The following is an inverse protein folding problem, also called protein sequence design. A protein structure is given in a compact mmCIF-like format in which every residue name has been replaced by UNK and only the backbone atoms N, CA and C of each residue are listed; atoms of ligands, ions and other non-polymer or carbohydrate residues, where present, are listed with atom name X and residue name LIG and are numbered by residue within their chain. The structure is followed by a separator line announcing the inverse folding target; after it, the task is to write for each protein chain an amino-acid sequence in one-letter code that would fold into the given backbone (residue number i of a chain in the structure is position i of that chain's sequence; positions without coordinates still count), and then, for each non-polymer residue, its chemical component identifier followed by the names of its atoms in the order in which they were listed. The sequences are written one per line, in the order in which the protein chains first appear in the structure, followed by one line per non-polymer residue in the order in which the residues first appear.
data_IF_936158913405
#
_entry.id   IF_936158913405
#
_cell.length_a   1.000
_cell.length_b   1.000
_cell.length_c   1.000
_cell.angle_alpha   90.00
_cell.angle_beta   90.00
_cell.angle_gamma   90.00
#
_symmetry.space_group_name_H-M   'P 1'
#
loop_
_entity.id
_entity.type
_entity.pdbx_description
1 polymer ?
#
# COMPACT_ATOMS: atom_id res chain seq x y z
N UNK A 1 9.93 3.69 27.62
CA UNK A 1 9.63 4.02 25.85
C UNK A 1 10.59 3.01 25.48
N UNK A 2 9.63 1.48 25.78
CA UNK A 2 10.66 0.24 25.43
C UNK A 2 9.38 -1.08 24.83
N UNK A 3 7.99 0.04 25.17
CA UNK A 3 6.82 -1.06 24.82
C UNK A 3 6.90 -1.88 23.26
N UNK A 4 7.25 -0.90 22.11
CA UNK A 4 7.17 -1.90 20.74
C UNK A 4 8.42 -2.70 20.81
N UNK A 5 9.88 -2.33 21.59
CA UNK A 5 10.73 -3.30 21.40
C UNK A 5 10.39 -4.63 22.03
N UNK A 6 9.43 -4.40 23.67
CA UNK A 6 9.15 -5.64 24.38
C UNK A 6 7.86 -6.39 23.83
N UNK A 7 7.24 -5.49 22.90
CA UNK A 7 6.57 -6.42 22.10
C UNK A 7 6.37 -7.19 20.77
N UNK A 8 7.78 -6.71 20.31
CA UNK A 8 8.52 -6.85 19.08
C UNK A 8 8.81 -8.88 18.97
N UNK A 9 8.75 -9.51 19.69
CA UNK A 9 8.73 -10.47 19.77
C UNK A 9 7.96 -11.48 19.96
N UNK A 10 6.48 -11.34 20.30
CA UNK A 10 5.39 -12.18 19.74
C UNK A 10 4.58 -11.73 18.30
N UNK A 11 5.88 -10.98 17.42
CA UNK A 11 4.95 -10.65 15.86
C UNK A 11 6.29 -11.61 15.29
N UNK A 12 7.19 -12.20 15.97
CA UNK A 12 8.22 -13.14 15.43
C UNK A 12 7.66 -14.15 14.19
N UNK A 13 6.61 -14.43 14.35
CA UNK A 13 5.79 -15.47 13.88
C UNK A 13 5.32 -15.05 12.52
N UNK A 14 5.43 -13.94 12.22
CA UNK A 14 4.95 -12.87 10.97
C UNK A 14 6.20 -12.95 10.19
N UNK A 15 7.18 -13.28 10.07
CA UNK A 15 8.54 -13.63 9.26
C UNK A 15 8.46 -14.16 7.96
N UNK A 16 7.45 -15.14 8.07
CA UNK A 16 7.23 -15.82 6.98
C UNK A 16 6.36 -15.31 6.17
N UNK A 17 5.43 -15.16 6.55
CA UNK A 17 4.51 -14.07 5.69
C UNK A 17 5.21 -12.65 5.47
N UNK A 18 5.67 -12.03 6.00
CA UNK A 18 6.57 -10.90 4.71
C UNK A 18 7.62 -11.35 3.79
N UNK A 19 8.09 -12.56 4.41
CA UNK A 19 8.93 -13.13 3.23
C UNK A 19 8.30 -13.52 1.90
N UNK A 20 7.16 -14.02 2.12
CA UNK A 20 5.92 -14.53 1.37
C UNK A 20 5.68 -13.63 0.56
N UNK A 21 4.99 -12.27 1.38
CA UNK A 21 4.67 -11.12 0.01
C UNK A 21 5.83 -10.95 -0.43
N UNK A 22 7.16 -10.41 -0.35
CA UNK A 22 8.07 -9.92 -0.60
C UNK A 22 8.97 -10.91 -1.99
N UNK A 23 7.99 -12.20 -1.57
CA UNK A 23 8.67 -12.95 -2.78
C UNK A 23 8.03 -13.17 -3.93
N UNK A 24 8.45 -13.06 -5.51
CA UNK A 24 7.86 -12.86 -6.91
C UNK A 24 8.74 -11.61 -7.20
N UNK A 25 8.51 -11.34 -8.71
CA UNK A 25 8.88 -10.83 -9.71
C UNK A 25 8.72 -9.29 -9.01
N UNK A 26 9.64 -8.15 -9.24
CA UNK A 26 8.99 -6.97 -9.21
C UNK A 26 9.34 -5.96 -10.57
N UNK A 27 9.13 -6.16 -11.59
CA UNK A 27 9.70 -5.58 -12.65
C UNK A 27 9.15 -3.85 -12.70
N UNK A 28 10.01 -3.31 -13.62
CA UNK A 28 10.14 -1.76 -13.55
C UNK A 28 8.67 -1.69 -13.64
N UNK A 29 8.42 0.01 -13.68
CA UNK A 29 7.19 0.35 -13.93
C UNK A 29 7.82 1.28 -15.60
N UNK A 30 8.99 1.51 -15.04
CA UNK A 30 9.77 2.72 -16.33
C UNK A 30 10.83 1.79 -16.74
N UNK A 31 11.54 2.71 -18.01
CA UNK A 31 12.28 1.65 -19.04
C UNK A 31 13.38 1.96 -18.63
N UNK A 32 13.61 2.13 -16.90
CA UNK A 32 15.18 2.10 -16.49
C UNK A 32 14.46 2.43 -15.14
N UNK A 33 15.85 1.65 -13.79
CA UNK A 33 15.85 2.40 -12.68
C UNK A 33 16.24 3.65 -12.32
N UNK A 34 15.13 3.97 -11.60
CA UNK A 34 15.55 5.58 -11.17
C UNK A 34 17.09 5.64 -11.08
N UNK A 35 17.48 6.85 -11.45
CA UNK A 35 18.82 7.52 -10.64
C UNK A 35 18.88 8.21 -9.83
N UNK A 36 19.67 7.82 -8.45
CA UNK A 36 19.34 8.98 -6.98
C UNK A 36 20.02 10.63 -7.54
N UNK A 37 20.67 10.77 -8.80
CA UNK A 37 20.89 11.90 -8.90
C UNK A 37 20.11 12.82 -9.81
N UNK A 38 18.98 12.18 -10.56
CA UNK A 38 18.77 13.38 -11.37
C UNK A 38 17.24 12.91 -11.40
N UNK A 39 16.46 11.42 -10.77
CA UNK A 39 15.01 11.15 -10.17
C UNK A 39 15.10 11.93 -8.98
N UNK A 40 15.14 12.91 -8.46
CA UNK A 40 14.79 13.63 -7.04
C UNK A 40 13.28 14.47 -7.36
N UNK A 41 12.52 14.19 -6.10
CA UNK A 41 11.14 15.26 -5.98
C UNK A 41 11.57 16.08 -6.32
N UNK A 42 12.48 16.73 -6.83
CA UNK A 42 12.84 18.46 -7.54
C UNK A 42 12.40 18.67 -8.68
N UNK A 43 13.08 17.04 -9.30
CA UNK A 43 12.40 17.01 -11.08
C UNK A 43 11.07 16.19 -11.20
N UNK A 44 10.02 15.91 -10.25
CA UNK A 44 8.78 15.01 -9.90
C UNK A 44 7.83 16.16 -10.27
N UNK A 45 7.34 15.62 -12.11
CA UNK A 45 6.13 16.04 -11.92
C UNK A 45 4.93 15.08 -11.38
N UNK A 46 3.31 15.65 -11.75
CA UNK A 46 2.48 15.07 -10.50
C UNK A 46 1.10 15.40 -11.97
N UNK A 47 0.90 14.34 -11.92
CA UNK A 47 -0.83 13.74 -12.85
C UNK A 47 -1.49 14.03 -11.90
N UNK A 48 -2.90 14.04 -11.74
CA UNK A 48 -4.00 14.66 -11.12
C UNK A 48 -5.20 13.80 -11.72
N UNK A 49 -5.75 12.56 -11.48
CA UNK A 49 -6.88 12.54 -11.71
C UNK A 49 -8.39 12.12 -10.98
N UNK A 50 -9.79 12.97 -11.28
CA UNK A 50 -10.48 13.18 -10.55
C UNK A 50 -11.81 12.52 -11.30
N UNK A 51 -12.30 11.33 -10.04
CA UNK A 51 -13.54 10.68 -10.41
C UNK A 51 -14.75 11.06 -9.79
N UNK A 52 -15.69 10.92 -10.79
CA UNK A 52 -17.26 11.32 -10.41
C UNK A 52 -17.56 11.19 -8.82
N UNK A 53 -18.31 12.20 -8.77
CA UNK A 53 -19.60 11.75 -7.56
C UNK A 53 -19.84 10.47 -7.59
N UNK A 54 -20.51 9.86 -8.76
CA UNK A 54 -21.14 8.67 -8.43
C UNK A 54 -20.42 7.40 -8.30
N UNK A 55 -19.20 7.56 -8.78
CA UNK A 55 -17.85 6.59 -8.47
C UNK A 55 -17.35 6.73 -7.09
N UNK A 56 -17.08 8.00 -6.92
CA UNK A 56 -17.16 8.05 -5.61
C UNK A 56 -17.88 7.03 -4.08
N UNK A 57 -19.40 7.94 -4.45
CA UNK A 57 -20.49 6.78 -3.97
C UNK A 57 -20.40 5.54 -3.68
N UNK A 58 -20.20 5.21 -4.71
CA UNK A 58 -19.87 3.63 -5.24
C UNK A 58 -18.70 3.23 -4.46
N UNK A 59 -18.01 3.85 -4.33
CA UNK A 59 -16.33 3.31 -3.65
C UNK A 59 -16.28 3.77 -1.75
N UNK A 60 -17.22 4.68 -1.33
CA UNK A 60 -17.42 4.92 -0.08
C UNK A 60 -18.44 4.25 0.58
N UNK A 61 -19.29 3.52 -0.33
CA UNK A 61 -20.64 2.95 0.44
C UNK A 61 -21.30 1.71 -0.06
N UNK A 62 -21.23 1.86 -1.52
CA UNK A 62 -21.63 0.23 -1.86
C UNK A 62 -21.21 -0.76 -1.99
N UNK A 63 -19.66 -0.47 -2.45
CA UNK A 63 -18.49 -1.39 -2.41
C UNK A 63 -18.32 -1.73 -1.28
N UNK A 64 -18.13 -1.36 0.38
CA UNK A 64 -17.85 -1.43 1.48
C UNK A 64 -19.32 -2.70 1.92
N UNK A 65 -20.08 -2.33 1.54
CA UNK A 65 -21.52 -2.81 2.15
C UNK A 65 -21.46 -4.04 1.27
N UNK A 66 -21.38 -4.68 0.23
CA UNK A 66 -21.15 -5.32 -0.57
C UNK A 66 -20.12 -6.40 -0.31
N UNK A 67 -19.17 -5.64 -0.33
CA UNK A 67 -17.54 -7.09 0.00
C UNK A 67 -17.19 -7.13 1.44
N UNK A 68 -17.69 -6.19 2.52
CA UNK A 68 -17.52 -6.27 3.80
C UNK A 68 -15.87 -5.82 3.21
N UNK A 69 -15.46 -4.55 2.69
CA UNK A 69 -13.92 -4.47 2.97
C UNK A 69 -13.90 -2.59 3.18
N UNK A 70 -13.07 -2.42 2.72
CA UNK A 70 -12.45 -0.99 3.19
C UNK A 70 -12.63 -0.23 1.36
N UNK A 71 -12.15 1.45 1.72
CA UNK A 71 -12.48 2.20 0.75
C UNK A 71 -11.04 1.51 -0.06
N UNK A 72 -9.91 1.86 0.61
CA UNK A 72 -8.52 1.18 0.30
C UNK A 72 -8.58 0.02 -0.41
N UNK A 73 -9.39 -1.48 -0.43
CA UNK A 73 -9.71 -2.35 -1.36
C UNK A 73 -9.83 -2.18 -2.49
N UNK A 74 -10.93 -1.11 -2.91
CA UNK A 74 -11.55 -1.05 -3.96
C UNK A 74 -10.25 0.24 -4.68
N UNK A 75 -9.30 0.96 -4.30
CA UNK A 75 -8.33 1.77 -4.45
C UNK A 75 -7.11 0.85 -4.97
N UNK A 76 -6.68 -0.27 -4.70
CA UNK A 76 -5.77 -1.12 -4.38
C UNK A 76 -6.06 -1.89 -5.54
N UNK A 77 -8.04 -2.79 -5.73
CA UNK A 77 -7.80 -3.65 -6.71
C UNK A 77 -7.70 -2.58 -8.66
N UNK A 78 -8.29 -1.02 -8.40
CA UNK A 78 -8.21 -0.29 -9.69
C UNK A 78 -6.30 -0.69 -9.87
N UNK A 79 -5.67 0.03 -8.45
CA UNK A 79 -4.33 0.45 -9.09
C UNK A 79 -3.78 -0.79 -9.51
N UNK A 80 -3.88 -2.60 -9.23
CA UNK A 80 -3.45 -3.56 -9.49
C UNK A 80 -4.10 -4.00 -10.93
N UNK A 81 -5.63 -3.87 -11.75
CA UNK A 81 -5.91 -3.65 -12.75
C UNK A 81 -5.32 -2.41 -14.09
N UNK A 82 -4.66 -1.24 -13.21
CA UNK A 82 -4.29 0.05 -14.06
C UNK A 82 -2.77 -1.23 -14.71
N UNK A 83 -2.26 -1.49 -13.40
CA UNK A 83 -0.37 -1.31 -13.80
C UNK A 83 -0.22 -2.48 -14.56
N UNK A 84 -1.30 -3.78 -14.13
CA UNK A 84 -1.35 -5.20 -14.83
C UNK A 84 -1.78 -4.86 -16.33
N UNK A 85 -3.13 -3.54 -16.88
CA UNK A 85 -3.06 -3.36 -18.20
C UNK A 85 -2.30 -2.29 -19.10
N UNK A 86 -1.54 -1.59 -17.80
CA UNK A 86 0.03 -0.78 -18.49
C UNK A 86 0.73 -1.87 -18.89
N UNK A 87 1.00 -2.90 -18.17
CA UNK A 87 1.87 -3.77 -18.60
C UNK A 87 2.13 -4.86 -19.57
N UNK A 88 0.86 -5.27 -19.86
CA UNK A 88 0.31 -5.94 -20.84
C UNK A 88 0.59 -5.02 -22.29
N UNK A 89 0.13 -3.47 -21.82
CA UNK A 89 0.42 -2.41 -23.54
C UNK A 89 2.04 -2.72 -23.38
N UNK A 90 3.11 -2.66 -22.99
CA UNK A 90 4.39 -2.91 -22.70
C UNK A 90 4.81 -3.56 -22.79
N UNK A 91 4.61 -5.55 -23.01
CA UNK A 91 4.32 -6.42 -23.41
C UNK A 91 5.45 -7.06 -22.08
N UNK A 92 4.89 -6.48 -20.72
CA UNK A 92 5.09 -7.21 -19.63
C UNK A 92 4.10 -7.76 -19.04
N UNK A 93 4.23 -9.55 -19.06
CA UNK A 93 3.36 -10.37 -18.34
C UNK A 93 3.18 -10.89 -17.17
N UNK A 94 3.36 -9.84 -16.52
CA UNK A 94 3.18 -9.99 -15.34
C UNK A 94 1.55 -8.62 -14.71
N UNK A 95 0.80 -10.26 -13.86
CA UNK A 95 -0.18 -9.74 -13.43
C UNK A 95 -0.24 -9.19 -11.68
N UNK A 96 0.87 -9.73 -11.60
CA UNK A 96 1.10 -9.37 -9.54
C UNK A 96 1.48 -8.04 -9.88
N UNK A 97 1.16 -6.86 -8.37
CA UNK A 97 2.24 -5.82 -8.15
C UNK A 97 2.06 -5.31 -6.97
N UNK A 98 3.76 -5.35 -6.05
CA UNK A 98 4.28 -5.18 -5.05
C UNK A 98 4.20 -3.62 -5.05
N UNK A 99 3.29 -2.93 -3.63
CA UNK A 99 3.21 -1.76 -3.20
C UNK A 99 3.43 -1.40 -1.81
N UNK A 100 4.69 -0.27 -1.70
CA UNK A 100 4.91 0.00 -0.24
C UNK A 100 3.49 0.53 0.13
N UNK A 101 2.97 0.52 1.00
CA UNK A 101 1.69 1.14 1.81
C UNK A 101 1.58 1.80 2.73
N UNK A 102 1.48 3.08 3.01
CA UNK A 102 1.24 3.91 3.78
C UNK A 102 0.34 4.03 4.93
N UNK A 103 0.36 3.62 6.34
CA UNK A 103 -0.15 3.57 7.53
C UNK A 103 0.06 5.08 8.21
N UNK A 104 -1.26 5.04 9.22
CA UNK A 104 -1.47 6.36 10.24
C UNK A 104 -0.55 6.03 11.50
N UNK A 105 -0.05 4.10 11.92
CA UNK A 105 0.67 4.02 12.68
C UNK A 105 0.24 3.85 13.69
N UNK A 106 -1.29 4.35 14.15
CA UNK A 106 -1.64 4.58 15.38
C UNK A 106 -2.52 3.45 15.88
N UNK A 107 -2.01 2.25 15.94
CA UNK A 107 -2.39 1.13 16.20
C UNK A 107 -2.60 1.04 17.47
N UNK A 108 -3.94 2.01 18.38
CA UNK A 108 -4.14 2.05 19.81
C UNK A 108 -4.47 0.51 20.35
N UNK A 109 -4.31 -0.54 19.79
CA UNK A 109 -4.71 -1.64 20.67
C UNK A 109 -3.14 -2.58 20.60
N UNK A 110 -1.76 -2.25 20.12
CA UNK A 110 -0.69 -2.63 20.43
C UNK A 110 0.04 -2.16 21.61
N UNK A 111 -0.58 -1.53 22.34
CA UNK A 111 0.02 -1.02 23.86
C UNK A 111 -0.83 -0.65 24.61
N UNK A 112 -1.35 -1.61 25.46
CA UNK A 112 -2.51 -1.68 26.93
C UNK A 112 -2.60 -0.12 27.15
N UNK A 113 -3.26 0.37 27.47
CA UNK A 113 -3.61 1.88 27.72
C UNK A 113 -2.95 2.82 27.20
N UNK A 114 -2.32 3.22 25.88
CA UNK A 114 -1.66 3.72 24.61
C UNK A 114 -2.92 4.70 24.09
N UNK A 115 -3.24 5.97 24.08
CA UNK A 115 -4.06 6.35 23.45
C UNK A 115 -3.31 7.78 22.65
N UNK A 116 -3.30 7.33 21.09
CA UNK A 116 -2.38 8.37 20.64
C UNK A 116 -3.29 9.50 19.74
N UNK A 117 -4.27 9.70 20.18
CA UNK A 117 -6.00 10.02 19.50
C UNK A 117 -5.33 11.79 19.32
N UNK A 118 -4.67 12.69 20.48
CA UNK A 118 -4.46 13.67 19.95
C UNK A 118 -2.24 14.19 20.36
N UNK A 119 -1.73 12.99 20.37
CA UNK A 119 -0.20 13.38 20.06
C UNK A 119 0.13 13.46 18.52
N UNK A 120 0.81 14.41 18.74
CA UNK A 120 1.68 15.08 17.28
C UNK A 120 2.93 14.10 17.74
N UNK A 121 2.95 13.45 16.24
CA UNK A 121 4.43 13.12 16.03
C UNK A 121 4.21 12.34 15.02
N UNK A 122 5.81 11.82 14.20
CA UNK A 122 5.67 10.99 12.87
C UNK A 122 5.49 9.36 13.26
N UNK A 123 4.08 9.01 13.29
CA UNK A 123 3.91 8.06 13.48
C UNK A 123 3.69 6.59 12.17
N UNK A 124 3.62 7.26 11.11
CA UNK A 124 3.75 6.69 9.53
C UNK A 124 4.21 5.58 9.70
N UNK A 125 3.54 4.24 9.03
CA UNK A 125 4.12 2.84 8.95
C UNK A 125 4.25 2.78 7.34
N UNK A 126 5.19 2.00 7.12
CA UNK A 126 5.55 1.61 5.22
C UNK A 126 5.41 -0.24 5.48
N UNK A 127 4.53 -0.82 5.07
CA UNK A 127 4.90 -2.08 5.03
C UNK A 127 4.59 -2.40 3.39
N UNK A 128 4.78 -3.71 2.56
CA UNK A 128 4.65 -4.21 1.44
C UNK A 128 3.20 -4.89 1.49
N UNK A 129 2.75 -4.83 0.35
CA UNK A 129 1.13 -5.63 0.08
C UNK A 129 2.18 -5.86 -1.52
N UNK A 130 1.09 -6.97 -1.57
CA UNK A 130 1.40 -8.04 -3.23
C UNK A 130 -0.20 -8.07 -3.56
N UNK A 131 -0.47 -7.20 -4.83
CA UNK A 131 -1.69 -7.47 -5.33
C UNK A 131 -1.91 -8.29 -6.52
N UNK A 132 -2.18 -9.82 -6.23
CA UNK A 132 -2.52 -10.83 -7.23
C UNK A 132 -3.71 -10.42 -7.67
N UNK A 133 -3.76 -10.54 -9.24
CA UNK A 133 -5.46 -10.70 -10.09
C UNK A 133 -5.15 -12.16 -10.37
N UNK A 134 -5.32 -13.32 -10.24
CA UNK A 134 -4.78 -14.35 -10.59
C UNK A 134 -6.17 -15.53 -9.91
#
# INVERSE_FOLDING_TARGET
AHALVDTAPERAGELDLWRRILDGPDPLLGSRPLDPVHDTELTTDKVTTEISPDVTETLLRELPRAFHAGVDNGLFTALALAVARWRRRHAHPFDEVLVGVEGHGRENSLIPGADLSRTVGWFTTIHPVRLDLT
#
